data_IF_436727136785
#
_entry.id   IF_436727136785
#
_cell.length_a   1.000
_cell.length_b   1.000
_cell.length_c   1.000
_cell.angle_alpha   90.00
_cell.angle_beta   90.00
_cell.angle_gamma   90.00
#
_symmetry.space_group_name_H-M   'P 1'
#
loop_
_entity.id
_entity.type
_entity.pdbx_description
1 polymer ?
#
# COMPACT_ATOMS: atom_id res chain seq x y z
N UNK A 1 -10.82 -16.65 -2.05
CA UNK A 1 -9.81 -16.27 -3.02
C UNK A 1 -9.44 -14.43 -2.82
N UNK A 2 -8.39 -13.91 -2.28
CA UNK A 2 -8.71 -12.67 -1.95
C UNK A 2 -8.70 -11.77 -3.35
N UNK A 3 -9.49 -10.46 -3.60
CA UNK A 3 -8.96 -9.49 -4.45
C UNK A 3 -8.31 -8.53 -4.64
N UNK A 4 -7.50 -8.16 -5.75
CA UNK A 4 -7.08 -7.14 -5.57
C UNK A 4 -8.03 -5.85 -5.81
N UNK A 5 -7.79 -4.56 -5.21
CA UNK A 5 -8.42 -3.72 -4.86
C UNK A 5 -7.76 -2.52 -5.70
N UNK A 6 -7.91 -2.45 -7.12
CA UNK A 6 -6.97 -1.91 -7.97
C UNK A 6 -8.15 -0.86 -8.95
N UNK A 7 -7.46 0.48 -9.28
CA UNK A 7 -8.50 1.06 -10.09
C UNK A 7 -7.23 2.11 -10.55
N UNK A 8 -7.54 3.27 -11.81
CA UNK A 8 -6.99 3.82 -12.12
C UNK A 8 -7.05 5.06 -10.97
N UNK A 9 -6.23 6.31 -10.95
CA UNK A 9 -6.27 7.44 -10.54
C UNK A 9 -6.12 7.40 -8.83
N UNK A 10 -5.23 5.75 -8.56
CA UNK A 10 -4.71 5.65 -6.56
C UNK A 10 -3.87 6.87 -6.25
N UNK A 11 -4.18 7.45 -4.98
CA UNK A 11 -3.04 8.51 -4.93
C UNK A 11 -1.92 6.79 -3.82
N UNK A 12 -2.14 5.97 -3.77
CA UNK A 12 -1.81 4.85 -3.47
C UNK A 12 -2.05 3.40 -3.31
N UNK A 13 -0.97 2.63 -3.28
CA UNK A 13 -1.31 1.01 -3.14
C UNK A 13 -0.68 0.18 -2.36
N UNK A 14 -1.14 -0.26 -1.38
CA UNK A 14 -0.88 -1.13 -0.38
C UNK A 14 -0.27 -2.59 -0.92
N UNK A 15 1.13 -3.25 -0.67
CA UNK A 15 1.58 -4.20 -1.48
C UNK A 15 1.61 -5.21 -0.02
N UNK A 16 0.97 -6.35 0.45
CA UNK A 16 1.36 -7.29 0.98
C UNK A 16 2.23 -8.40 0.49
N UNK A 17 2.56 -9.61 1.60
CA UNK A 17 3.32 -10.32 0.73
C UNK A 17 2.17 -10.98 0.31
N UNK A 18 1.08 -12.20 1.01
CA UNK A 18 0.32 -13.02 0.18
C UNK A 18 -0.55 -13.20 1.07
N UNK A 19 -2.36 -13.57 0.48
CA UNK A 19 -3.48 -13.47 1.75
C UNK A 19 -3.03 -14.80 2.65
N UNK A 20 -3.16 -14.24 3.83
CA UNK A 20 -3.53 -16.06 4.77
C UNK A 20 -4.60 -16.49 4.84
N UNK A 21 -4.42 -17.51 5.46
CA UNK A 21 -5.80 -18.73 5.14
C UNK A 21 -6.91 -18.05 5.41
N UNK A 22 -6.74 -17.22 6.76
CA UNK A 22 -8.23 -16.75 7.49
C UNK A 22 -8.48 -15.21 6.50
N UNK A 23 -7.47 -14.69 6.23
CA UNK A 23 -7.67 -13.65 5.01
C UNK A 23 -8.38 -14.00 3.62
N UNK A 24 -7.63 -14.66 3.35
CA UNK A 24 -8.02 -15.87 2.05
C UNK A 24 -9.98 -16.20 2.34
N UNK A 25 -10.27 -16.51 3.32
CA UNK A 25 -11.77 -17.54 3.63
C UNK A 25 -12.80 -15.78 3.80
N UNK A 26 -11.76 -15.04 4.82
CA UNK A 26 -12.92 -13.79 5.19
C UNK A 26 -13.33 -12.98 3.74
N UNK A 27 -12.40 -12.58 2.72
CA UNK A 27 -12.57 -12.05 1.51
C UNK A 27 -12.21 -10.69 1.65
N UNK A 28 -11.64 -10.45 2.83
CA UNK A 28 -10.99 -8.71 2.75
C UNK A 28 -9.52 -8.84 3.67
N UNK A 29 -9.04 -7.69 2.93
CA UNK A 29 -7.66 -7.80 3.40
C UNK A 29 -6.88 -7.61 4.42
N UNK A 30 -5.71 -7.55 5.26
CA UNK A 30 -5.32 -7.89 6.57
C UNK A 30 -6.87 -8.17 7.52
N UNK A 31 -7.23 -8.80 7.41
CA UNK A 31 -8.82 -9.18 8.00
C UNK A 31 -8.48 -9.89 9.68
N UNK A 32 -6.96 -10.79 9.65
CA UNK A 32 -6.57 -11.76 10.82
C UNK A 32 -6.69 -10.42 12.06
N UNK A 33 -7.18 -10.67 12.99
CA UNK A 33 -7.19 -10.12 14.33
C UNK A 33 -6.13 -9.52 14.98
N UNK A 34 -4.68 -10.40 15.02
CA UNK A 34 -3.17 -9.82 15.34
C UNK A 34 -2.76 -8.69 13.93
N UNK A 35 -3.34 -8.76 12.79
CA UNK A 35 -2.77 -8.01 12.07
C UNK A 35 -3.23 -6.54 12.17
N UNK A 36 -2.20 -5.68 12.52
CA UNK A 36 -1.89 -4.26 12.72
C UNK A 36 -2.37 -3.16 11.50
N UNK A 37 -2.56 -3.68 10.51
CA UNK A 37 -2.45 -3.05 8.71
C UNK A 37 -3.83 -1.77 9.11
N UNK A 38 -4.62 -1.97 9.59
CA UNK A 38 -5.71 -0.87 9.74
C UNK A 38 -5.98 -0.43 11.18
N UNK A 39 -4.81 -0.31 12.00
CA UNK A 39 -4.78 0.52 13.41
C UNK A 39 -3.47 1.50 12.59
N UNK A 40 -2.58 0.85 11.89
CA UNK A 40 -1.13 1.34 11.88
C UNK A 40 -1.65 2.57 10.61
N UNK A 41 -2.59 2.22 9.67
CA UNK A 41 -3.68 3.07 8.32
C UNK A 41 -3.72 4.16 9.45
N UNK A 42 -4.74 3.89 10.46
CA UNK A 42 -5.39 5.10 11.01
C UNK A 42 -4.26 6.18 12.22
N UNK A 43 -3.79 5.33 12.75
CA UNK A 43 -2.89 6.19 13.36
C UNK A 43 -1.58 7.16 12.46
N UNK A 44 -1.18 6.34 11.13
CA UNK A 44 -0.22 6.95 10.79
C UNK A 44 -1.00 8.14 10.02
N UNK A 45 -2.57 8.65 9.85
CA UNK A 45 -3.14 9.47 9.27
C UNK A 45 -3.52 8.77 7.84
N UNK A 46 -3.50 7.81 7.19
CA UNK A 46 -4.14 7.29 5.77
C UNK A 46 -5.53 7.67 5.96
N UNK A 47 -6.17 6.98 7.17
CA UNK A 47 -7.56 7.19 7.35
C UNK A 47 -7.67 7.87 8.65
N UNK A 48 -8.96 9.08 8.67
CA UNK A 48 -9.47 9.90 9.47
C UNK A 48 -10.29 9.05 11.01
N UNK A 49 -10.63 7.83 10.49
CA UNK A 49 -10.75 6.72 11.16
C UNK A 49 -9.95 5.65 11.31
N UNK A 50 -10.41 4.42 12.44
CA UNK A 50 -10.19 3.40 12.71
C UNK A 50 -11.31 2.41 11.28
N UNK A 51 -10.67 2.02 10.44
CA UNK A 51 -11.93 0.99 9.84
C UNK A 51 -11.57 -0.43 10.21
N UNK A 52 -12.74 -1.28 10.14
CA UNK A 52 -12.66 -2.70 10.15
C UNK A 52 -12.21 -3.05 8.71
N UNK A 53 -12.16 -4.46 8.25
CA UNK A 53 -11.16 -4.96 7.36
C UNK A 53 -12.30 -5.13 6.36
N UNK A 54 -13.87 -5.25 6.23
CA UNK A 54 -14.65 -5.33 5.65
C UNK A 54 -15.13 -3.69 4.67
N UNK A 55 -13.96 -2.56 4.82
CA UNK A 55 -14.24 -1.57 4.08
C UNK A 55 -12.88 -1.52 3.39
N UNK A 56 -12.06 -2.44 3.15
CA UNK A 56 -11.25 -2.64 2.23
C UNK A 56 -11.74 -2.08 0.55
N UNK A 57 -12.67 -2.64 0.20
CA UNK A 57 -13.34 -2.41 -0.88
C UNK A 57 -13.69 -1.36 -1.03
N UNK A 58 -14.45 -0.10 -0.08
CA UNK A 58 -14.49 1.05 -0.32
C UNK A 58 -13.35 1.79 -0.10
N UNK A 59 -12.09 1.55 -0.31
CA UNK A 59 -10.93 2.15 -0.15
C UNK A 59 -10.48 3.17 -1.44
N UNK A 60 -10.56 2.61 -2.58
CA UNK A 60 -10.35 3.27 -3.80
C UNK A 60 -11.93 4.89 -3.71
N UNK A 61 -12.53 4.24 -3.11
CA UNK A 61 -14.37 5.75 -3.43
C UNK A 61 -13.83 6.35 -2.06
N UNK A 62 -13.47 6.00 -0.80
CA UNK A 62 -13.38 6.88 0.09
C UNK A 62 -11.87 7.60 0.37
N UNK A 63 -11.07 6.70 -0.19
CA UNK A 63 -9.72 7.80 0.29
C UNK A 63 -8.80 7.16 -0.93
N UNK A 64 -9.57 6.97 -2.45
CA UNK A 64 -8.06 6.74 -3.26
C UNK A 64 -6.99 6.21 -3.26
N UNK A 65 -7.31 4.47 -2.12
CA UNK A 65 -6.10 3.86 -1.68
C UNK A 65 -6.29 2.29 -2.07
N UNK A 66 -5.66 1.57 -2.55
CA UNK A 66 -5.80 0.62 -3.26
C UNK A 66 -4.76 -1.00 -2.19
N UNK A 67 -5.14 -2.05 -2.48
CA UNK A 67 -3.80 -2.89 -1.76
C UNK A 67 -4.11 -4.13 -2.96
N UNK A 68 -3.10 -4.76 -2.82
CA UNK A 68 -2.60 -6.39 -4.16
C UNK A 68 -1.15 -6.67 -2.61
N UNK A 69 -1.45 -8.11 -3.61
CA UNK A 69 -0.10 -8.70 -2.58
C UNK A 69 0.94 -9.03 -4.20
N UNK A 70 2.10 -9.59 -3.16
CA UNK A 70 3.23 -9.33 -4.64
C UNK A 70 2.71 -11.20 -4.65
N UNK A 71 2.56 -12.03 -3.95
CA UNK A 71 2.30 -13.37 -4.27
C UNK A 71 0.71 -13.35 -3.78
N UNK A 72 -0.26 -14.16 -5.32
CA UNK A 72 -1.41 -14.50 -4.77
C UNK A 72 -1.65 -15.70 -4.09
N UNK A 73 -1.05 -16.02 -4.50
CA UNK A 73 -1.21 -18.41 -3.65
C UNK A 73 -1.61 -18.09 -1.88
N UNK A 74 -2.77 -17.93 -1.25
CA UNK A 74 -2.73 -18.28 -0.03
C UNK A 74 -1.42 -19.38 1.03
N UNK A 75 -1.27 -18.73 1.86
CA UNK A 75 -0.38 -19.66 2.52
C UNK A 75 -0.93 -19.25 4.25
N UNK A 76 -0.39 -20.81 5.25
CA UNK A 76 -0.80 -20.31 6.23
C UNK A 76 0.24 -19.25 7.24
N UNK A 77 1.52 -19.62 6.54
CA UNK A 77 2.59 -18.56 6.55
C UNK A 77 3.18 -17.68 5.77
N UNK A 78 3.56 -16.70 5.52
CA UNK A 78 4.63 -15.91 4.44
C UNK A 78 5.66 -16.47 4.59
N UNK A 79 6.39 -17.35 5.22
CA UNK A 79 7.69 -17.74 5.54
C UNK A 79 7.85 -19.55 4.62
N UNK A 80 6.38 -19.94 4.71
CA UNK A 80 6.62 -21.27 3.70
C UNK A 80 6.83 -20.69 2.29
N UNK A 81 6.33 -19.55 1.62
CA UNK A 81 7.15 -18.47 0.32
C UNK A 81 8.58 -18.73 -0.04
N UNK A 82 9.05 -19.14 -0.78
CA UNK A 82 10.37 -19.30 -1.34
C UNK A 82 10.92 -18.12 -1.35
N UNK A 83 12.53 -17.55 -1.29
CA UNK A 83 12.47 -16.66 -2.04
C UNK A 83 12.34 -16.26 -3.39
N UNK A 84 12.59 -17.19 -4.27
CA UNK A 84 12.25 -17.72 -5.48
C UNK A 84 11.19 -17.01 -6.34
N UNK A 85 10.10 -17.60 -5.57
CA UNK A 85 8.75 -17.71 -5.48
C UNK A 85 8.41 -16.32 -5.50
N UNK A 86 8.69 -15.40 -4.39
CA UNK A 86 8.35 -14.50 -3.34
C UNK A 86 9.32 -13.36 -4.89
N UNK A 87 10.25 -13.33 -5.35
CA UNK A 87 10.82 -12.61 -6.30
C UNK A 87 10.23 -13.07 -7.67
N UNK A 88 9.87 -14.05 -8.17
CA UNK A 88 8.81 -14.46 -8.96
C UNK A 88 7.73 -13.52 -9.46
N UNK A 89 6.94 -12.87 -7.94
CA UNK A 89 5.81 -12.12 -8.14
C UNK A 89 6.15 -10.66 -8.24
N UNK A 90 7.15 -9.94 -8.61
CA UNK A 90 8.05 -8.91 -8.75
C UNK A 90 7.62 -8.16 -10.24
N UNK A 91 7.79 -9.64 -11.54
CA UNK A 91 6.90 -8.69 -12.77
C UNK A 91 5.41 -8.21 -13.06
N UNK A 92 4.92 -9.44 -11.61
CA UNK A 92 3.43 -9.31 -12.02
C UNK A 92 3.04 -8.01 -11.58
N UNK A 93 3.67 -7.49 -9.90
CA UNK A 93 3.53 -6.41 -9.46
C UNK A 93 3.66 -5.25 -10.06
N UNK A 94 4.75 -5.08 -10.91
CA UNK A 94 5.34 -4.41 -11.69
C UNK A 94 4.23 -3.96 -13.61
N UNK A 95 3.93 -5.23 -13.63
CA UNK A 95 2.70 -4.96 -14.65
C UNK A 95 1.04 -4.24 -13.78
N UNK A 96 0.94 -4.71 -12.58
CA UNK A 96 -0.22 -4.08 -12.24
C UNK A 96 0.21 -2.79 -12.01
N UNK A 97 1.09 -2.06 -11.41
CA UNK A 97 1.67 -0.84 -11.27
C UNK A 97 1.35 -0.05 -12.39
N UNK A 98 2.13 -0.42 -13.77
CA UNK A 98 2.10 0.13 -14.62
C UNK A 98 0.99 0.49 -15.15
N UNK A 99 0.05 -0.62 -15.08
CA UNK A 99 -1.83 -0.14 -15.61
C UNK A 99 -2.42 0.53 -14.79
N UNK A 100 -2.25 0.87 -13.53
CA UNK A 100 -3.33 1.44 -12.47
C UNK A 100 -2.50 2.49 -12.80
N UNK A 101 -1.21 2.65 -12.69
CA UNK A 101 -0.80 4.25 -12.80
C UNK A 101 -0.85 4.93 -11.51
N UNK A 102 -0.56 4.18 -9.89
CA UNK A 102 -0.58 5.03 -8.64
C UNK A 102 0.32 5.87 -8.73
N UNK A 103 0.03 7.23 -7.56
CA UNK A 103 0.86 8.03 -7.32
C UNK A 103 2.26 7.43 -6.87
N UNK A 104 2.08 6.48 -5.98
CA UNK A 104 2.94 5.51 -4.73
C UNK A 104 2.63 4.18 -4.72
N UNK A 105 3.40 3.49 -4.11
CA UNK A 105 3.17 2.12 -4.11
C UNK A 105 4.78 1.91 -2.31
N UNK A 106 3.28 1.42 -1.40
CA UNK A 106 3.83 1.13 -0.23
C UNK A 106 3.81 -0.78 0.08
N UNK A 107 5.32 -0.64 0.30
CA UNK A 107 5.52 -1.95 0.69
C UNK A 107 5.91 -2.40 2.48
N UNK A 108 4.73 -3.53 2.48
CA UNK A 108 3.97 -3.43 3.76
C UNK A 108 5.17 -4.87 4.24
N UNK A 109 5.92 -4.27 4.47
CA UNK A 109 7.38 -5.34 5.24
C UNK A 109 8.87 -5.40 4.07
N UNK A 110 9.86 -5.37 4.64
CA UNK A 110 11.39 -4.98 4.75
C UNK A 110 11.28 -6.58 3.71
N UNK A 111 10.79 -7.88 3.64
CA UNK A 111 10.47 -9.35 3.33
C UNK A 111 9.99 -8.85 1.51
N UNK A 112 9.08 -7.98 0.88
CA UNK A 112 8.94 -7.46 0.09
C UNK A 112 9.68 -7.40 -0.75
N UNK A 113 10.03 -5.93 0.23
CA UNK A 113 11.05 -5.02 -0.67
C UNK A 113 12.33 -5.86 -1.29
N UNK A 114 13.21 -6.89 -0.63
CA UNK A 114 14.24 -7.70 -0.17
C UNK A 114 13.99 -8.94 -1.74
N UNK A 115 12.38 -9.12 -1.64
CA UNK A 115 12.29 -9.86 -2.95
C UNK A 115 12.17 -9.10 -4.29
N UNK A 116 11.78 -7.69 -4.09
CA UNK A 116 11.96 -6.79 -5.41
C UNK A 116 13.06 -7.11 -5.44
N UNK A 117 14.03 -6.70 -4.86
CA UNK A 117 15.81 -6.07 -4.75
C UNK A 117 16.57 -7.21 -5.55
N UNK A 118 15.95 -8.30 -5.09
CA UNK A 118 16.19 -9.89 -5.51
C UNK A 118 15.97 -9.82 -7.31
N UNK A 119 14.98 -9.56 -7.48
CA UNK A 119 14.23 -9.63 -8.75
C UNK A 119 15.17 -8.95 -9.79
N UNK A 120 15.40 -7.41 -9.46
CA UNK A 120 15.78 -6.11 -10.38
C UNK A 120 17.09 -6.33 -10.15
N UNK A 121 17.95 -7.02 -9.00
CA UNK A 121 19.58 -6.53 -9.28
C UNK A 121 19.78 -7.90 -8.83
N UNK A 122 19.42 -9.39 -9.08
CA UNK A 122 20.02 -10.53 -9.29
C UNK A 122 20.57 -10.61 -8.15
N UNK A 123 20.77 -10.04 -6.57
CA UNK A 123 21.57 -10.02 -5.74
C UNK A 123 20.72 -9.97 -4.49
N UNK A 124 21.03 -10.36 -2.79
CA UNK A 124 20.48 -9.81 -1.67
C UNK A 124 20.84 -7.99 -1.35
N UNK A 125 19.64 -7.52 -0.99
CA UNK A 125 20.23 -6.17 -0.88
C UNK A 125 21.47 -6.17 0.57
N UNK A 126 22.42 -5.35 0.84
CA UNK A 126 23.18 -4.85 2.10
C UNK A 126 22.76 -4.21 3.18
N UNK A 127 22.77 -4.39 3.90
CA UNK A 127 22.14 -3.39 5.49
C UNK A 127 22.72 -1.95 5.30
N UNK A 128 23.74 -1.88 4.52
CA UNK A 128 23.80 -0.52 4.02
C UNK A 128 23.42 0.45 2.99
N UNK A 129 22.70 -0.47 2.31
CA UNK A 129 21.43 -0.18 0.99
C UNK A 129 19.87 0.15 1.56
N UNK A 130 19.75 -0.93 2.75
CA UNK A 130 18.11 -0.59 3.15
C UNK A 130 17.86 0.65 4.16
N UNK A 131 16.87 1.15 3.43
CA UNK A 131 16.54 1.94 4.27
C UNK A 131 14.87 2.19 4.32
N UNK A 132 14.07 2.00 5.87
CA UNK A 132 12.58 2.16 5.72
C UNK A 132 12.24 3.67 4.98
N UNK A 133 11.18 4.11 4.57
CA UNK A 133 10.75 5.08 4.08
C UNK A 133 10.25 4.97 2.60
N UNK A 134 10.55 6.33 1.79
CA UNK A 134 10.65 6.53 0.43
C UNK A 134 12.08 5.92 0.11
N UNK A 135 11.76 5.60 -1.35
CA UNK A 135 13.23 4.58 -1.72
C UNK A 135 13.62 6.13 -2.83
N UNK A 136 14.61 5.49 -3.47
CA UNK A 136 15.22 6.36 -4.24
C UNK A 136 14.37 6.38 -6.08
N UNK A 137 14.34 7.82 -6.61
CA UNK A 137 13.60 7.96 -7.71
C UNK A 137 13.79 6.70 -8.99
N UNK A 138 14.79 6.34 -8.33
CA UNK A 138 15.49 5.01 -9.86
C UNK A 138 14.70 4.00 -9.33
N UNK A 139 13.84 3.54 -7.77
CA UNK A 139 13.19 2.50 -7.75
C UNK A 139 11.86 2.47 -7.55
N UNK A 140 11.96 3.49 -8.52
CA UNK A 140 10.23 3.62 -9.29
C UNK A 140 9.45 2.39 -9.56
N UNK A 141 8.23 2.22 -9.41
CA UNK A 141 7.49 1.04 -10.00
C UNK A 141 6.54 1.02 -11.08
N UNK A 142 6.77 0.29 -12.03
CA UNK A 142 6.03 0.39 -13.39
C UNK A 142 5.75 1.54 -14.13
N UNK A 143 7.68 1.81 -14.16
CA UNK A 143 8.19 2.80 -15.26
C UNK A 143 7.67 2.46 -16.65
N UNK A 144 7.27 3.16 -17.54
CA UNK A 144 7.24 3.25 -18.91
C UNK A 144 8.13 4.47 -19.40
N UNK A 145 9.38 3.97 -20.35
CA UNK A 145 10.15 4.74 -20.78
C UNK A 145 9.43 5.90 -21.82
N UNK A 146 9.88 7.18 -21.18
CA UNK A 146 8.88 7.78 -22.12
C UNK A 146 7.92 8.57 -22.24
N UNK A 147 6.78 7.90 -21.37
CA UNK A 147 6.04 7.79 -21.07
C UNK A 147 5.25 8.36 -19.50
N UNK A 148 5.84 7.43 -18.36
CA UNK A 148 5.57 7.35 -17.51
C UNK A 148 6.58 7.07 -16.04
N UNK A 149 7.31 7.93 -15.40
CA UNK A 149 8.18 7.49 -14.61
C UNK A 149 8.41 6.65 -13.69
N UNK A 150 6.71 6.19 -13.03
CA UNK A 150 6.34 5.07 -12.34
C UNK A 150 6.22 5.65 -11.16
N UNK A 151 5.52 4.87 -10.29
CA UNK A 151 5.12 4.88 -9.27
C UNK A 151 6.14 5.44 -8.10
N UNK A 152 6.12 6.03 -7.17
CA UNK A 152 7.21 6.40 -6.32
C UNK A 152 6.93 5.22 -4.84
N UNK A 153 8.07 4.97 -4.05
CA UNK A 153 8.31 3.32 -3.75
C UNK A 153 8.11 4.05 -2.44
N UNK A 154 7.99 3.96 -1.36
CA UNK A 154 7.62 3.17 -0.23
C UNK A 154 7.69 2.10 0.96
N UNK A 155 8.96 1.75 1.36
CA UNK A 155 8.93 0.61 2.40
C UNK A 155 8.50 0.64 4.00
N UNK A 156 7.48 0.05 4.33
CA UNK A 156 7.32 0.64 5.53
C UNK A 156 6.98 -1.31 6.17
N UNK A 157 7.19 -1.12 7.47
CA UNK A 157 7.26 -1.95 8.48
C UNK A 157 6.34 -3.34 8.30
N UNK A 158 6.39 -4.47 8.79
CA UNK A 158 5.33 -5.56 8.43
C UNK A 158 4.14 -5.66 9.59
N UNK A 159 2.83 -5.58 8.96
CA UNK A 159 1.79 -5.77 9.69
C UNK A 159 1.59 -6.93 10.49
N UNK A 160 1.85 -7.87 10.22
CA UNK A 160 1.92 -9.33 10.57
C UNK A 160 1.87 -9.14 12.13
N UNK A 161 1.60 -9.92 12.74
CA UNK A 161 1.43 -10.33 14.36
C UNK A 161 2.83 -11.29 14.75
N UNK A 162 2.98 -12.48 13.64
CA UNK A 162 4.22 -12.88 13.60
C UNK A 162 5.29 -11.89 13.35
N UNK A 163 5.37 -11.04 12.89
CA UNK A 163 6.55 -10.29 12.83
C UNK A 163 7.19 -9.06 14.06
N UNK A 164 7.93 -10.05 15.10
CA UNK A 164 8.42 -9.40 16.10
C UNK A 164 9.85 -8.50 16.53
N UNK A 165 10.40 -8.15 15.31
CA UNK A 165 10.91 -7.66 14.95
C UNK A 165 11.38 -6.62 15.57
N UNK A 166 9.88 -5.47 15.53
CA UNK A 166 9.96 -4.01 15.69
C UNK A 166 9.17 -3.58 16.53
N UNK A 167 9.15 -3.14 17.90
CA UNK A 167 8.20 -2.65 18.75
C UNK A 167 7.17 -1.13 17.97
N UNK A 168 6.13 -1.90 18.88
CA UNK A 168 4.85 -0.66 17.81
C UNK A 168 5.22 0.80 17.78
N UNK A 169 5.85 0.84 18.62
CA UNK A 169 6.03 2.64 18.57
C UNK A 169 7.37 2.91 17.48
N UNK A 170 7.95 2.06 17.11
CA UNK A 170 8.77 1.69 16.07
C UNK A 170 8.39 1.68 14.76
N UNK A 171 6.82 0.84 14.44
CA UNK A 171 6.28 0.41 13.53
C UNK A 171 5.42 1.92 13.35
N UNK A 172 5.07 3.14 14.56
CA UNK A 172 4.08 4.08 13.95
C UNK A 172 5.10 4.96 13.63
N UNK A 173 6.09 5.07 14.00
CA UNK A 173 7.26 5.87 13.52
C UNK A 173 7.44 5.49 11.98
N UNK A 174 7.49 4.18 11.74
CA UNK A 174 7.88 4.31 10.16
C UNK A 174 6.57 4.61 9.38
N UNK A 175 5.51 4.06 10.21
CA UNK A 175 4.38 4.79 9.14
C UNK A 175 3.77 6.26 8.97
N UNK A 176 4.20 6.88 9.52
CA UNK A 176 3.85 7.78 9.78
C UNK A 176 4.17 8.95 8.93
N UNK A 177 5.36 9.37 8.24
CA UNK A 177 5.42 9.97 6.97
C UNK A 177 5.17 9.43 5.97
N UNK A 178 4.66 8.63 5.82
CA UNK A 178 3.92 7.90 4.88
C UNK A 178 1.83 8.45 4.42
N UNK A 179 1.59 7.84 5.96
CA UNK A 179 0.25 8.00 6.41
C UNK A 179 0.57 10.21 6.16
N UNK A 180 1.11 10.79 6.87
CA UNK A 180 1.12 12.17 6.71
C UNK A 180 1.13 12.62 5.37
N UNK A 181 2.26 12.09 4.24
CA UNK A 181 1.93 12.18 2.65
C UNK A 181 0.91 11.96 1.84
N UNK A 182 0.07 10.62 2.45
CA UNK A 182 -1.76 10.38 1.71
C UNK A 182 -1.84 11.07 1.90
N UNK A 183 -1.93 11.61 3.39
CA UNK A 183 -3.31 12.68 3.50
C UNK A 183 -3.59 14.11 3.16
N UNK A 184 -1.66 14.59 2.92
CA UNK A 184 -1.96 15.49 2.65
C UNK A 184 -1.89 15.84 0.68
N UNK A 185 -1.78 14.89 0.56
CA UNK A 185 -2.22 14.56 -1.07
C UNK A 185 -3.58 14.13 -1.01
N UNK A 186 -4.26 13.90 -0.64
CA UNK A 186 -5.81 13.90 -0.85
C UNK A 186 -6.61 14.97 -0.60
N UNK A 187 -5.66 15.78 0.26
CA UNK A 187 -6.37 17.39 0.86
C UNK A 187 -5.80 18.00 -0.30
N UNK A 188 -4.36 18.29 -1.27
CA UNK A 188 -4.37 18.76 -2.24
C UNK A 188 -5.44 18.03 -3.57
N UNK A 189 -6.04 17.12 -3.76
CA UNK A 189 -6.10 16.59 -4.68
C UNK A 189 -7.79 16.28 -4.55
N UNK A 190 -8.37 16.66 -3.54
CA UNK A 190 -10.03 16.37 -2.77
C UNK A 190 -10.28 17.42 -2.01
N UNK A 191 -9.60 18.20 -1.34
CA UNK A 191 -10.07 19.57 -0.64
C UNK A 191 -10.24 19.05 0.68
N UNK A 192 -10.40 17.31 0.93
CA UNK A 192 -10.27 17.09 2.13
C UNK A 192 -9.10 16.15 2.77
N UNK A 193 -8.76 16.17 4.18
CA UNK A 193 -7.63 15.23 4.95
C UNK A 193 -8.55 13.46 4.91
N UNK A 194 -9.65 14.20 5.26
CA UNK A 194 -10.30 12.34 5.26
C UNK A 194 -11.46 11.81 4.75
N UNK A 195 -12.40 11.10 4.38
CA UNK A 195 -13.32 10.83 2.98
C UNK A 195 -13.55 11.54 2.20
N UNK A 196 -13.10 11.07 0.81
CA UNK A 196 -13.59 11.69 -0.27
C UNK A 196 -14.64 11.88 -0.63
N UNK A 197 -16.16 11.44 -0.55
CA UNK A 197 -17.16 10.88 -0.71
C UNK A 197 -17.91 11.78 0.46
N UNK A 198 -17.46 12.29 1.44
CA UNK A 198 -18.41 12.95 2.29
C UNK A 198 -17.86 14.70 2.17
N UNK A 199 -17.34 14.95 1.13
CA UNK A 199 -16.88 16.46 0.74
C UNK A 199 -18.15 16.95 -0.36
N UNK A 200 -18.76 17.85 0.45
CA UNK A 200 -20.08 18.29 -0.23
C UNK A 200 -19.18 18.81 -2.18
N UNK A 201 -20.28 19.23 -3.35
CA UNK A 201 -20.10 19.72 -4.04
C UNK A 201 -19.79 21.55 -3.78
N UNK A 202 -18.76 21.68 -4.33
CA UNK A 202 -18.74 23.60 -4.25
C UNK A 202 -19.72 23.91 -5.19
N UNK A 203 -20.66 24.68 -4.12
CA UNK A 203 -22.02 25.30 -4.61
C UNK A 203 -21.68 25.88 -5.94
N UNK A 204 -22.05 25.82 -7.04
CA UNK A 204 -22.33 26.50 -8.64
C UNK A 204 -22.82 27.96 -7.93
N UNK A 205 -22.28 28.92 -8.08
CA UNK A 205 -23.24 30.01 -7.11
C UNK A 205 -24.69 30.01 -8.07
N UNK A 206 -25.89 30.12 -7.39
CA UNK A 206 -27.10 30.56 -8.14
C UNK A 206 -26.99 31.50 -8.05
N UNK A 207 -26.56 32.62 -9.01
CA UNK A 207 -26.28 33.68 -9.45
C UNK A 207 -27.99 34.03 -9.91
N UNK A 208 -28.64 34.24 -9.17
CA UNK A 208 -30.24 34.77 -9.51
C UNK A 208 -29.61 36.05 -9.11
N UNK A 209 -29.47 37.08 -10.68
CA UNK A 209 -29.75 38.42 -10.61
C UNK A 209 -31.36 38.86 -10.39
N UNK A 210 -31.68 39.37 -9.31
CA UNK A 210 -32.58 40.80 -9.52
C UNK A 210 -32.39 41.85 -10.56
#
# INVERSE_FOLDING_TARGET
MLLDILEPNLICVFVGTNPGIRTATAGHAYAHPSNLFWKLLHSSGCTDKRLPPENDVDLPRWYAMGNTNIVERPSKDAAELSKTELAAGTPILEKKIRKYRPEAVCIVGKGIWDAVWRWRYKREIKKSEFKWGWQDEKERMGVVQGEWDGARVYVTSSTSGLSASLRPAEKEAIWKPFGEWVKARRLERYGTEGRIDQVKPTGIGADSGD
#
